data_IF_661800417912
#
_entry.id   IF_661800417912
#
_cell.length_a   1.000
_cell.length_b   1.000
_cell.length_c   1.000
_cell.angle_alpha   90.00
_cell.angle_beta   90.00
_cell.angle_gamma   90.00
#
_symmetry.space_group_name_H-M   'P 1'
#
loop_
_entity.id
_entity.type
_entity.pdbx_description
1 polymer ?
#
# COMPACT_ATOMS: atom_id res chain seq x y z
N UNK A 1 25.20 21.04 -0.86
CA UNK A 1 24.87 21.03 -2.00
C UNK A 1 23.45 19.97 -1.87
N UNK A 2 22.19 20.23 -2.18
CA UNK A 2 21.06 18.86 -2.07
C UNK A 2 20.65 18.57 -2.80
N UNK A 3 20.71 16.91 -3.03
CA UNK A 3 20.00 15.94 -3.81
C UNK A 3 18.72 16.06 -4.11
N UNK A 4 18.38 15.89 -5.34
CA UNK A 4 17.09 16.42 -5.79
C UNK A 4 16.69 14.71 -5.72
N UNK A 5 16.04 14.38 -4.75
CA UNK A 5 15.09 12.88 -4.52
C UNK A 5 13.74 13.25 -5.35
N UNK A 6 13.62 11.88 -6.05
CA UNK A 6 12.45 11.51 -6.82
C UNK A 6 11.18 11.66 -6.38
N UNK A 7 10.00 12.14 -7.19
CA UNK A 7 8.78 12.62 -6.27
C UNK A 7 8.33 11.37 -5.53
N UNK A 8 7.95 11.73 -4.20
CA UNK A 8 7.57 10.51 -3.63
C UNK A 8 5.70 9.80 -3.67
N UNK A 9 5.72 9.35 -4.83
CA UNK A 9 4.23 8.89 -5.03
C UNK A 9 3.68 8.23 -3.80
N UNK A 10 2.50 8.72 -2.92
CA UNK A 10 2.34 8.37 -1.65
C UNK A 10 0.92 7.61 -1.83
N UNK A 11 0.54 6.48 -1.70
CA UNK A 11 -0.35 6.13 -1.24
C UNK A 11 -1.17 6.60 -0.08
N UNK A 12 -2.52 6.98 -0.15
CA UNK A 12 -3.63 7.19 1.22
C UNK A 12 -3.39 6.46 2.05
N UNK A 13 -3.13 6.71 2.86
CA UNK A 13 -3.47 5.93 4.78
C UNK A 13 -4.72 5.03 4.69
N UNK A 14 -5.09 3.76 5.15
CA UNK A 14 -6.54 3.63 5.74
C UNK A 14 -6.16 1.95 5.20
N UNK A 15 -7.49 1.83 4.82
CA UNK A 15 -7.75 0.00 5.38
C UNK A 15 -8.28 -0.12 3.44
N UNK A 16 -7.55 -1.39 3.28
CA UNK A 16 -7.74 -1.50 1.63
C UNK A 16 -8.28 -2.88 1.21
N UNK A 17 -8.83 -3.27 0.60
CA UNK A 17 -8.95 -4.97 -0.21
C UNK A 17 -8.73 -5.41 -0.97
N UNK A 18 -7.42 -6.37 -0.75
CA UNK A 18 -6.89 -6.81 -2.01
C UNK A 18 -7.90 -7.86 -2.72
N UNK A 19 -7.74 -7.58 -3.76
CA UNK A 19 -8.93 -8.79 -4.82
C UNK A 19 -9.35 -9.73 -4.62
N UNK A 20 -8.06 -10.34 -3.81
CA UNK A 20 -8.80 -11.86 -3.04
C UNK A 20 -9.28 -12.30 -2.06
N UNK A 21 -9.92 -11.14 -1.86
CA UNK A 21 -10.90 -10.63 -0.39
C UNK A 21 -10.20 -10.67 0.78
N UNK A 22 -9.02 -10.38 0.95
CA UNK A 22 -7.72 -9.94 2.05
C UNK A 22 -7.68 -8.34 2.37
N UNK A 23 -7.83 -7.93 3.83
CA UNK A 23 -8.08 -6.51 4.25
C UNK A 23 -6.85 -6.35 4.94
N UNK A 24 -6.30 -4.91 4.41
CA UNK A 24 -5.20 -4.33 4.98
C UNK A 24 -5.13 -2.94 5.52
N UNK A 25 -4.21 -2.70 6.22
CA UNK A 25 -3.95 -1.38 6.62
C UNK A 25 -2.99 -0.58 5.71
N UNK A 26 -3.10 0.61 5.15
CA UNK A 26 -1.66 0.87 4.66
C UNK A 26 -1.35 2.15 6.02
N UNK A 27 -0.11 2.17 6.14
CA UNK A 27 0.32 3.07 7.27
C UNK A 27 0.61 3.74 6.71
N UNK A 28 1.44 4.01 5.66
CA UNK A 28 1.91 5.28 4.75
C UNK A 28 2.79 4.78 3.75
N UNK A 29 3.75 5.93 3.14
CA UNK A 29 4.54 5.98 2.31
C UNK A 29 6.35 5.80 2.53
N UNK A 30 6.91 4.70 2.70
CA UNK A 30 8.32 4.99 2.92
C UNK A 30 9.37 4.94 1.34
N UNK A 31 10.20 5.14 1.71
CA UNK A 31 11.41 5.23 0.70
C UNK A 31 12.54 3.96 0.44
N UNK A 32 12.85 3.29 -0.63
CA UNK A 32 13.66 2.15 -0.70
C UNK A 32 15.02 2.59 -0.27
N UNK A 33 16.07 2.19 0.79
CA UNK A 33 16.94 2.93 0.86
C UNK A 33 17.93 2.42 0.21
N UNK A 34 17.78 2.00 -0.84
CA UNK A 34 18.80 1.90 -2.00
C UNK A 34 18.22 2.26 -3.19
N UNK A 35 17.05 1.75 -3.80
CA UNK A 35 16.86 2.39 -4.99
C UNK A 35 16.20 3.94 -5.04
N UNK A 36 15.54 3.86 -4.06
CA UNK A 36 14.92 5.15 -3.64
C UNK A 36 13.40 5.65 -3.97
N UNK A 37 13.03 4.46 -4.49
CA UNK A 37 11.53 4.11 -4.94
C UNK A 37 10.63 4.27 -4.09
N UNK A 38 9.63 4.55 -4.00
CA UNK A 38 8.52 5.07 -3.16
C UNK A 38 8.05 3.47 -2.69
N UNK A 39 7.69 3.38 -1.71
CA UNK A 39 7.16 1.82 -1.04
C UNK A 39 6.04 1.86 -0.38
N UNK A 40 5.04 1.08 -0.44
CA UNK A 40 3.70 1.47 0.27
C UNK A 40 3.91 1.01 1.31
N UNK A 41 4.25 0.77 2.48
CA UNK A 41 3.97 0.16 3.90
C UNK A 41 2.33 -0.17 4.34
N UNK A 42 2.32 -1.35 4.53
CA UNK A 42 1.39 -1.67 5.02
C UNK A 42 0.86 -3.03 6.02
N UNK A 43 0.03 -3.60 6.88
CA UNK A 43 -0.06 -3.84 7.70
C UNK A 43 -1.13 -5.21 7.08
N UNK A 44 -1.07 -6.58 7.41
CA UNK A 44 -2.19 -7.88 7.23
C UNK A 44 -2.91 -7.45 8.47
N UNK A 45 -4.17 -7.43 8.25
CA UNK A 45 -5.52 -7.61 9.01
C UNK A 45 -5.86 -8.60 9.15
N UNK A 46 -4.69 -9.58 9.02
CA UNK A 46 -4.92 -11.30 9.22
C UNK A 46 -4.16 -11.61 9.81
N UNK A 47 -4.11 -12.64 10.26
CA UNK A 47 -3.02 -14.03 10.39
C UNK A 47 -2.18 -13.21 11.60
N UNK A 48 -1.12 -12.76 11.23
CA UNK A 48 -0.12 -12.91 12.87
C UNK A 48 -0.24 -10.92 12.33
N UNK A 49 -0.78 -10.63 11.56
CA UNK A 49 -0.99 -8.78 11.44
C UNK A 49 0.37 -8.52 11.20
N UNK A 50 1.35 -9.48 9.97
CA UNK A 50 2.73 -8.47 9.74
C UNK A 50 3.19 -7.59 8.70
N UNK A 51 4.07 -6.51 8.87
CA UNK A 51 4.48 -5.45 8.27
C UNK A 51 5.01 -6.47 6.97
N UNK A 52 4.43 -5.22 5.95
CA UNK A 52 4.81 -5.62 5.05
C UNK A 52 5.18 -4.13 3.87
N UNK A 53 6.03 -4.21 2.98
CA UNK A 53 6.19 -3.03 2.09
C UNK A 53 5.80 -3.96 0.01
N UNK A 54 5.49 -2.87 -0.22
CA UNK A 54 5.27 -3.41 -1.64
C UNK A 54 5.67 -2.20 -2.60
N UNK A 55 6.38 -1.51 -3.69
CA UNK A 55 6.52 -0.99 -4.37
C UNK A 55 4.96 -0.29 -4.47
N UNK A 56 5.26 1.17 -4.45
CA UNK A 56 3.87 1.85 -4.38
C UNK A 56 3.30 2.01 -6.10
N UNK A 57 3.97 1.65 -7.03
CA UNK A 57 3.34 1.45 -8.07
C UNK A 57 2.47 0.55 -8.74
N UNK A 58 3.15 -0.79 -7.86
CA UNK A 58 2.64 -1.92 -7.96
C UNK A 58 1.29 -1.87 -6.98
N UNK A 59 1.74 -1.51 -5.68
CA UNK A 59 0.52 -1.46 -4.97
C UNK A 59 -0.54 -0.84 -5.30
N UNK A 60 -0.44 0.41 -6.28
CA UNK A 60 -1.61 0.73 -6.51
C UNK A 60 -1.75 0.08 -8.20
N UNK A 61 -1.96 -0.93 -8.90
CA UNK A 61 -1.55 -1.33 -10.19
C UNK A 61 -2.88 -1.94 -10.20
N UNK A 62 -3.12 -1.82 -11.18
CA UNK A 62 -4.28 -3.47 -11.86
C UNK A 62 -3.94 -4.27 -12.06
N UNK A 63 -4.58 -5.42 -11.90
CA UNK A 63 -4.93 -6.85 -12.07
C UNK A 63 -5.39 -7.25 -13.09
N UNK A 64 -5.48 -8.02 -14.10
CA UNK A 64 -6.40 -8.84 -14.81
C UNK A 64 -6.66 -9.78 -14.49
N UNK A 65 -8.20 -10.54 -14.06
CA UNK A 65 -8.39 -12.12 -13.51
C UNK A 65 -9.62 -12.15 -14.45
N UNK A 66 -9.80 -12.84 -14.91
CA UNK A 66 -10.54 -14.12 -16.26
C UNK A 66 -11.06 -12.69 -16.49
N UNK A 67 -10.32 -12.07 -17.67
CA UNK A 67 -10.31 -11.24 -18.06
C UNK A 67 -11.21 -10.00 -17.54
N UNK A 68 -11.63 -9.39 -16.46
CA UNK A 68 -12.05 -8.17 -16.09
C UNK A 68 -10.63 -7.47 -15.01
N UNK A 69 -10.43 -6.34 -15.53
CA UNK A 69 -9.34 -5.87 -15.08
C UNK A 69 -10.04 -5.06 -13.87
N UNK A 70 -9.03 -4.98 -12.46
CA UNK A 70 -10.11 -4.60 -11.29
C UNK A 70 -8.45 -3.85 -10.79
N UNK A 71 -8.52 -2.88 -9.58
CA UNK A 71 -7.35 -2.67 -8.90
C UNK A 71 -6.78 -3.38 -7.98
N UNK A 72 -5.69 -4.15 -8.13
CA UNK A 72 -5.12 -5.05 -6.89
C UNK A 72 -5.54 -4.70 -5.57
N UNK A 73 -5.63 -3.52 -5.03
CA UNK A 73 -5.89 -3.01 -3.66
C UNK A 73 -7.09 -2.52 -4.08
N UNK A 74 -8.20 -2.15 -2.78
CA UNK A 74 -9.62 -1.31 -3.38
C UNK A 74 -9.76 -0.40 -1.80
N UNK A 75 -9.65 0.90 -1.75
CA UNK A 75 -9.81 1.63 -0.92
C UNK A 75 -10.95 0.97 0.10
N UNK A 76 -11.32 1.00 0.60
CA UNK A 76 -12.47 0.88 1.75
C UNK A 76 -12.58 1.39 2.99
N UNK A 77 -11.99 1.78 3.78
CA UNK A 77 -12.33 3.51 4.45
C UNK A 77 -10.85 3.55 5.03
N UNK A 78 -11.25 4.94 6.03
CA UNK A 78 -9.85 5.58 6.96
C UNK A 78 -9.71 4.24 8.15
N UNK A 79 -8.79 4.39 8.26
CA UNK A 79 -8.10 3.21 9.64
C UNK A 79 -8.92 3.84 10.83
N UNK A 80 -9.75 3.04 11.54
CA UNK A 80 -10.14 3.33 12.58
C UNK A 80 -9.41 3.98 13.85
N UNK A 81 -9.42 4.72 14.25
CA UNK A 81 -8.55 5.60 15.62
C UNK A 81 -8.00 4.39 16.41
N UNK A 82 -6.82 4.99 16.56
CA UNK A 82 -6.10 4.19 17.83
C UNK A 82 -6.99 4.22 19.29
N UNK A 83 -7.43 3.54 20.00
CA UNK A 83 -7.72 3.43 21.27
C UNK A 83 -7.03 4.37 22.08
N UNK A 84 -7.33 4.70 23.01
CA UNK A 84 -6.93 5.68 24.39
C UNK A 84 -6.60 4.58 25.20
#
# INVERSE_FOLDING_TARGET
>A
MSETLPPLITTRPGIYRHYKNLLYEVKGTVRHSESLEPMTLYQALYGERGLWVRPAAMFNAHVEIAGVVQPRFTWVSEAAPSPR
#
